data_IF_170748752404
#
_entry.id   IF_170748752404
#
_cell.length_a   1.000
_cell.length_b   1.000
_cell.length_c   1.000
_cell.angle_alpha   90.00
_cell.angle_beta   90.00
_cell.angle_gamma   90.00
#
_symmetry.space_group_name_H-M   'P 1'
#
loop_
_entity.id
_entity.type
_entity.pdbx_description
1 polymer ?
#
# COMPACT_ATOMS: atom_id res chain seq x y z
N UNK A 1 16.97 -0.06 8.46
CA UNK A 1 16.29 0.60 7.25
C UNK A 1 16.45 -0.56 5.99
N UNK A 2 17.12 -1.77 6.29
CA UNK A 2 17.28 -3.15 4.97
C UNK A 2 15.61 -4.33 5.22
N UNK A 3 16.04 -3.98 6.43
CA UNK A 3 14.86 -4.86 7.48
C UNK A 3 13.65 -4.24 7.36
N UNK A 4 13.10 -2.88 7.45
CA UNK A 4 11.83 -2.33 7.43
C UNK A 4 11.69 -2.47 5.84
N UNK A 5 12.33 -2.48 4.63
CA UNK A 5 11.99 -2.88 3.33
C UNK A 5 11.47 -4.00 2.94
N UNK A 6 12.67 -5.01 3.40
CA UNK A 6 12.83 -6.54 3.36
C UNK A 6 10.51 -6.92 3.86
N UNK A 7 10.33 -6.26 5.14
CA UNK A 7 8.90 -6.18 5.57
C UNK A 7 7.85 -5.71 4.25
N UNK A 8 8.31 -4.71 3.76
CA UNK A 8 7.50 -4.08 3.52
C UNK A 8 7.18 -4.81 1.98
N UNK A 9 8.74 -5.24 0.89
CA UNK A 9 8.37 -6.02 -0.02
C UNK A 9 7.56 -7.43 0.27
N UNK A 10 7.13 -7.85 1.35
CA UNK A 10 6.81 -8.91 1.59
C UNK A 10 4.93 -8.62 1.41
N UNK A 11 4.99 -7.12 1.45
CA UNK A 11 3.25 -6.80 0.99
C UNK A 11 3.40 -6.59 -0.25
N UNK A 12 4.10 -6.87 -0.84
CA UNK A 12 3.60 -6.59 -2.59
C UNK A 12 2.49 -8.29 -3.03
N UNK A 13 1.46 -8.11 -3.60
CA UNK A 13 0.54 -8.87 -4.17
C UNK A 13 -0.17 -8.78 -3.39
N UNK A 14 -0.23 -8.37 -1.48
CA UNK A 14 -1.36 -8.73 -0.89
C UNK A 14 -2.44 -8.12 -1.05
N UNK A 15 -3.69 -8.21 -1.08
CA UNK A 15 -4.85 -7.98 -1.58
C UNK A 15 -5.72 -7.35 -0.40
N UNK A 16 -6.51 -6.08 -0.42
CA UNK A 16 -7.24 -5.96 1.14
C UNK A 16 -8.03 -4.73 0.36
N UNK A 17 -9.78 -4.84 0.82
CA UNK A 17 -10.82 -3.86 0.60
C UNK A 17 -10.57 -2.52 1.43
N UNK A 18 -10.01 -1.59 1.15
CA UNK A 18 -10.29 -0.40 2.01
C UNK A 18 -11.08 0.86 1.35
N UNK A 19 -12.11 0.74 2.32
CA UNK A 19 -13.41 2.11 1.50
C UNK A 19 -14.46 1.62 0.47
N UNK A 20 -14.21 0.13 0.58
CA UNK A 20 -14.95 -0.27 -0.54
C UNK A 20 -14.32 -0.62 -2.06
N UNK A 21 -12.73 -0.54 -1.33
CA UNK A 21 -12.22 -0.61 -2.65
C UNK A 21 -11.32 -1.77 -2.83
N UNK A 22 -11.15 -2.47 -3.64
CA UNK A 22 -10.47 -3.80 -3.62
C UNK A 22 -9.28 -3.35 -4.28
N UNK A 23 -8.10 -3.47 -3.80
CA UNK A 23 -6.70 -3.21 -3.76
C UNK A 23 -5.54 -3.81 -4.03
N UNK A 24 -4.67 -3.88 -4.55
CA UNK A 24 -3.40 -5.09 -4.33
C UNK A 24 -2.18 -3.60 -3.93
N UNK A 25 -0.99 -4.19 -2.67
CA UNK A 25 -0.07 -3.45 -3.56
C UNK A 25 1.04 -4.03 -4.30
N UNK A 26 1.50 -3.07 -5.07
CA UNK A 26 2.00 -3.24 -6.71
C UNK A 26 3.65 -2.70 -5.82
N UNK A 27 4.04 -1.98 -5.67
CA UNK A 27 5.38 -1.79 -5.08
C UNK A 27 5.23 -0.71 -4.09
N UNK A 28 7.01 -0.86 -3.46
CA UNK A 28 7.44 0.13 -2.66
C UNK A 28 8.54 0.78 -2.89
N UNK A 29 8.45 1.72 -2.31
CA UNK A 29 9.21 3.14 -3.53
C UNK A 29 10.46 3.36 -1.65
N UNK A 30 11.60 2.88 -2.17
CA UNK A 30 12.71 2.80 -1.02
C UNK A 30 13.34 4.78 -0.60
N UNK A 31 13.00 5.76 -1.15
CA UNK A 31 13.62 7.18 -0.65
C UNK A 31 12.44 7.68 -0.22
N UNK A 32 12.02 7.39 1.43
CA UNK A 32 11.27 7.68 2.06
C UNK A 32 10.17 6.35 2.20
N UNK A 33 10.18 5.27 2.79
CA UNK A 33 9.39 4.53 2.70
C UNK A 33 7.60 4.76 2.41
N UNK A 34 7.36 3.90 1.39
CA UNK A 34 5.67 4.21 0.75
C UNK A 34 5.71 3.06 -0.27
N UNK A 35 4.42 2.40 0.50
CA UNK A 35 3.64 1.80 -0.60
C UNK A 35 2.76 2.15 -1.67
N UNK A 36 3.07 1.42 -2.40
CA UNK A 36 1.79 1.71 -3.61
C UNK A 36 0.96 0.89 -3.66
N UNK A 37 0.07 1.21 -3.61
CA UNK A 37 -1.51 0.47 -4.24
C UNK A 37 -2.58 0.59 -5.22
N UNK A 38 -2.67 -0.78 -5.79
CA UNK A 38 -3.47 -0.46 -7.06
C UNK A 38 -4.52 -1.18 -6.94
N UNK A 39 -5.69 -0.41 -7.44
CA UNK A 39 -6.82 -0.57 -7.46
C UNK A 39 -7.43 -1.67 -8.40
N UNK A 40 -7.56 -2.82 -8.08
CA UNK A 40 -7.83 -3.65 -8.59
C UNK A 40 -9.19 -3.91 -8.95
N UNK A 41 -9.72 -4.44 -10.58
CA UNK A 41 -10.82 -3.82 -10.74
C UNK A 41 -12.21 -5.05 -10.34
N UNK A 42 -12.66 -3.82 -9.19
CA UNK A 42 -13.78 -5.13 -8.86
C UNK A 42 -14.82 -4.76 -8.36
N UNK A 43 -16.00 -3.96 -9.42
CA UNK A 43 -17.00 -3.43 -9.74
C UNK A 43 -17.14 -2.73 -10.61
N UNK A 44 -18.08 -3.25 -11.83
CA UNK A 44 -18.39 -2.67 -13.01
C UNK A 44 -18.92 -1.41 -12.77
N UNK A 45 -18.63 -0.26 -13.24
CA UNK A 45 -19.00 0.77 -13.90
C UNK A 45 -18.28 0.54 -15.31
N UNK A 46 -18.77 0.06 -16.48
CA UNK A 46 -18.59 0.15 -17.54
C UNK A 46 -19.01 1.23 -17.78
N UNK A 47 -18.63 2.18 -17.99
CA UNK A 47 -19.27 3.49 -18.80
C UNK A 47 -19.34 3.00 -20.05
N UNK A 48 -19.83 3.26 -20.33
CA UNK A 48 -20.38 2.66 -22.55
C UNK A 48 -20.16 3.62 -22.87
N UNK A 49 -18.68 3.71 -23.56
CA UNK A 49 -18.10 5.20 -24.49
C UNK A 49 -17.97 4.32 -25.82
N UNK A 50 -19.45 4.32 -26.70
CA UNK A 50 -18.94 3.68 -27.70
C UNK A 50 -18.41 4.70 -29.13
N UNK A 51 -17.09 5.16 -28.60
CA UNK A 51 -16.40 6.32 -29.79
C UNK A 51 -15.00 5.81 -29.14
N UNK A 52 -14.56 4.52 -29.55
CA UNK A 52 -13.13 4.39 -30.24
C UNK A 52 -12.22 5.66 -30.11
N UNK A 53 -11.22 5.71 -28.79
CA UNK A 53 -10.48 6.17 -28.06
C UNK A 53 -9.38 4.69 -27.28
N UNK A 54 -7.99 4.53 -27.99
CA UNK A 54 -7.35 3.64 -27.24
C UNK A 54 -7.09 4.32 -25.37
N UNK A 55 -8.27 3.90 -24.77
CA UNK A 55 -8.82 4.34 -23.60
C UNK A 55 -8.06 3.34 -22.84
N UNK A 56 -6.66 2.97 -22.48
CA UNK A 56 -5.77 2.59 -21.72
C UNK A 56 -6.66 2.41 -20.22
N UNK A 57 -7.12 1.58 -19.87
CA UNK A 57 -7.22 1.71 -18.64
C UNK A 57 -6.15 1.78 -17.88
N UNK A 58 -5.98 3.18 -16.95
CA UNK A 58 -5.22 3.12 -16.23
C UNK A 58 -5.64 2.81 -14.98
N UNK A 59 -4.69 1.83 -14.15
CA UNK A 59 -5.05 1.01 -12.92
C UNK A 59 -4.97 2.84 -11.64
N UNK A 60 -6.24 2.62 -10.86
CA UNK A 60 -5.88 4.02 -10.13
C UNK A 60 -4.67 3.80 -8.83
N UNK A 61 -3.53 4.43 -9.01
CA UNK A 61 -3.08 3.98 -7.82
C UNK A 61 -2.63 5.30 -7.05
N UNK A 62 -2.55 4.56 -5.91
CA UNK A 62 -2.42 5.34 -4.32
C UNK A 62 -1.50 5.12 -3.71
N UNK A 63 -0.21 5.98 -3.55
CA UNK A 63 0.89 6.32 -2.93
C UNK A 63 0.78 6.17 -1.42
N UNK A 64 0.82 5.67 -0.47
CA UNK A 64 1.02 5.66 0.86
C UNK A 64 2.09 5.92 1.89
N UNK A 65 2.30 6.58 2.66
CA UNK A 65 3.44 6.56 3.27
C UNK A 65 3.49 5.40 4.51
N UNK A 66 4.53 4.99 5.01
CA UNK A 66 4.37 3.88 6.40
C UNK A 66 3.83 3.99 7.29
N UNK A 67 4.07 5.55 7.86
CA UNK A 67 3.52 5.85 8.58
C UNK A 67 1.86 6.53 8.37
N UNK A 68 1.19 6.79 9.55
CA UNK A 68 -0.11 7.42 9.76
C UNK A 68 0.28 9.34 9.82
N UNK A 69 -0.50 10.42 9.56
CA UNK A 69 -0.29 11.43 9.29
C UNK A 69 -0.04 11.91 10.68
N UNK A 70 0.09 11.28 11.75
CA UNK A 70 0.66 11.73 13.11
C UNK A 70 2.02 11.31 13.34
N UNK A 71 2.50 10.39 12.35
CA UNK A 71 3.73 9.52 12.71
C UNK A 71 3.84 8.65 13.70
N UNK A 72 2.70 8.28 14.49
CA UNK A 72 2.86 8.11 15.63
C UNK A 72 2.73 6.27 15.57
N UNK A 73 2.20 5.76 14.36
CA UNK A 73 2.09 3.93 14.37
C UNK A 73 1.80 3.91 12.37
N UNK A 74 1.92 3.14 12.21
CA UNK A 74 1.71 2.22 10.69
C UNK A 74 0.22 3.00 10.10
N UNK A 75 0.65 3.43 8.74
CA UNK A 75 -0.85 3.97 8.19
C UNK A 75 -2.07 2.58 8.19
N UNK A 76 -3.13 2.67 8.29
CA UNK A 76 -4.10 1.97 8.65
C UNK A 76 -4.28 0.94 7.58
N UNK A 77 -4.33 1.47 6.30
CA UNK A 77 -4.48 0.70 5.22
C UNK A 77 -3.14 -0.16 4.77
N UNK A 78 -2.01 -0.11 5.34
CA UNK A 78 -0.93 -0.62 5.52
C UNK A 78 -1.15 -1.88 6.61
N UNK A 79 -1.45 -1.18 7.74
CA UNK A 79 -2.16 -2.98 9.05
C UNK A 79 -3.22 -3.76 8.20
N UNK A 80 -4.34 -3.05 7.52
CA UNK A 80 -5.21 -4.30 6.71
C UNK A 80 -4.17 -5.41 5.75
N UNK A 81 -3.90 -4.64 5.11
CA UNK A 81 -2.75 -5.76 3.93
C UNK A 81 -2.22 -6.63 4.73
N UNK A 82 -1.02 -5.75 5.70
CA UNK A 82 -0.04 -6.71 6.65
C UNK A 82 -0.25 -7.39 7.37
N UNK A 83 -2.04 -7.57 8.23
CA UNK A 83 -2.71 -8.00 9.03
C UNK A 83 -1.91 -8.36 10.06
N UNK A 84 -2.29 -8.42 11.36
CA UNK A 84 -1.28 -8.59 12.90
C UNK A 84 -0.13 -9.28 12.80
N UNK A 85 0.11 -10.41 12.59
CA UNK A 85 1.54 -10.62 12.75
C UNK A 85 2.84 -9.63 11.95
N UNK A 86 2.39 -9.34 10.78
CA UNK A 86 2.92 -8.55 9.97
C UNK A 86 3.09 -7.13 10.23
N UNK A 87 1.74 -6.57 10.77
CA UNK A 87 1.75 -5.08 11.46
C UNK A 87 3.10 -5.39 12.50
N UNK A 88 3.05 -5.85 13.41
CA UNK A 88 3.83 -6.24 14.93
C UNK A 88 5.18 -5.86 14.31
N UNK A 89 5.84 -6.72 13.31
CA UNK A 89 6.89 -6.52 12.82
C UNK A 89 7.30 -5.28 12.32
N UNK A 90 6.85 -4.92 11.22
CA UNK A 90 7.17 -3.94 10.88
C UNK A 90 7.17 -2.36 12.02
N UNK A 91 6.41 -2.49 13.25
CA UNK A 91 5.94 -1.63 14.09
C UNK A 91 7.45 -1.64 14.37
N UNK A 92 8.09 -2.85 15.06
CA UNK A 92 9.32 -2.94 15.68
C UNK A 92 10.40 -2.53 15.24
N UNK A 93 10.56 -3.22 13.76
CA UNK A 93 11.34 -2.47 12.88
C UNK A 93 11.76 -0.89 12.23
N UNK A 94 10.61 -0.39 13.04
CA UNK A 94 10.39 1.14 12.81
C UNK A 94 10.76 1.97 14.09
N UNK A 95 10.37 1.13 15.43
CA UNK A 95 10.53 1.55 16.77
C UNK A 95 12.39 1.65 17.03
N UNK A 96 13.25 0.97 15.87
CA UNK A 96 14.30 0.45 15.99
C UNK A 96 14.83 1.58 15.53
N UNK A 97 14.66 2.26 14.15
CA UNK A 97 14.94 3.24 13.26
C UNK A 97 15.18 4.37 14.08
N UNK A 98 13.95 4.80 14.99
CA UNK A 98 14.09 6.00 15.82
C UNK A 98 14.73 6.01 17.03
N UNK A 99 15.27 5.17 17.21
CA UNK A 99 16.34 4.62 18.58
C UNK A 99 17.45 4.83 18.37
N UNK A 100 17.97 5.15 17.33
CA UNK A 100 18.88 6.16 16.86
C UNK A 100 19.39 7.53 17.55
N UNK A 101 20.52 7.68 18.04
CA UNK A 101 21.18 8.93 18.59
C UNK A 101 21.27 10.18 18.13
#
# INVERSE_FOLDING_TARGET
>A
MKDLLKLLESLIGREATVDGIHCEVIEILEAGPRVVVGQMDGEHVIQPDQHGEPHRRVLQTFTLPVLNDEATDIHPVIMTMAGEPLSSRIREALLEQHRLP
#
